data_IF_390588720642
#
_entry.id   IF_390588720642
#
_cell.length_a   1.000
_cell.length_b   1.000
_cell.length_c   1.000
_cell.angle_alpha   90.00
_cell.angle_beta   90.00
_cell.angle_gamma   90.00
#
_symmetry.space_group_name_H-M   'P 1'
#
loop_
_entity.id
_entity.type
_entity.pdbx_description
1 polymer ?
#
# COMPACT_ATOMS: atom_id res chain seq x y z
N UNK A 1 -28.66 27.83 -12.10
CA UNK A 1 -27.91 27.85 -11.46
C UNK A 1 -27.03 28.92 -11.81
N UNK A 2 -26.24 29.60 -11.01
CA UNK A 2 -25.02 30.69 -11.05
C UNK A 2 -23.65 30.11 -10.93
N UNK A 3 -22.99 30.48 -12.45
CA UNK A 3 -21.77 29.42 -12.64
C UNK A 3 -21.09 29.76 -11.31
N UNK A 4 -20.66 30.67 -10.28
CA UNK A 4 -19.99 30.62 -9.05
C UNK A 4 -20.59 29.81 -8.24
N UNK A 5 -21.77 29.65 -8.25
CA UNK A 5 -22.15 28.02 -7.25
C UNK A 5 -21.38 26.94 -7.72
N UNK A 6 -21.47 26.90 -9.32
CA UNK A 6 -20.43 25.26 -9.75
C UNK A 6 -19.27 25.49 -8.94
N UNK A 7 -18.72 26.41 -9.19
CA UNK A 7 -17.25 26.50 -9.33
C UNK A 7 -16.84 26.58 -7.72
N UNK A 8 -17.75 27.03 -6.69
CA UNK A 8 -17.32 26.55 -5.02
C UNK A 8 -17.53 25.23 -4.69
N UNK A 9 -18.80 24.42 -5.34
CA UNK A 9 -18.81 23.47 -5.74
C UNK A 9 -17.61 22.62 -6.04
N UNK A 10 -17.39 22.90 -7.39
CA UNK A 10 -16.10 22.30 -7.43
C UNK A 10 -15.27 22.26 -7.02
N UNK A 11 -14.20 23.44 -5.87
CA UNK A 11 -13.36 23.82 -5.60
C UNK A 11 -13.68 22.83 -4.09
N UNK A 12 -14.44 22.68 -3.47
CA UNK A 12 -15.26 21.85 -2.45
C UNK A 12 -14.74 20.41 -2.45
N UNK A 13 -14.93 19.98 -3.54
CA UNK A 13 -14.65 18.69 -4.75
C UNK A 13 -13.13 18.63 -4.76
N UNK A 14 -12.32 19.24 -4.81
CA UNK A 14 -10.92 19.40 -4.96
C UNK A 14 -10.24 20.00 -3.86
N UNK A 15 -10.98 19.63 -3.04
CA UNK A 15 -10.18 20.26 -1.63
C UNK A 15 -9.69 21.51 -1.34
N UNK A 16 -10.78 22.21 -1.91
CA UNK A 16 -10.84 23.77 -1.84
C UNK A 16 -9.83 24.59 -3.27
N UNK A 17 -9.29 23.85 -3.62
CA UNK A 17 -8.34 24.35 -5.33
C UNK A 17 -9.27 24.65 -6.35
N UNK A 18 -8.72 25.09 -7.34
CA UNK A 18 -9.44 25.54 -8.40
C UNK A 18 -8.54 25.69 -9.74
N UNK A 19 -8.36 25.21 -10.96
CA UNK A 19 -7.20 25.55 -11.88
C UNK A 19 -7.95 26.26 -12.86
N UNK A 20 -7.18 27.09 -13.55
CA UNK A 20 -7.92 27.95 -14.87
C UNK A 20 -8.12 27.49 -15.90
N UNK A 21 -7.87 26.34 -15.99
CA UNK A 21 -8.26 25.55 -17.01
C UNK A 21 -9.63 25.32 -16.76
N UNK A 22 -10.46 25.06 -15.47
CA UNK A 22 -11.64 24.60 -15.72
C UNK A 22 -12.58 25.56 -15.33
N UNK A 23 -12.33 27.14 -15.83
CA UNK A 23 -13.12 28.01 -15.49
C UNK A 23 -14.22 27.94 -16.78
N UNK A 24 -13.53 27.34 -17.97
CA UNK A 24 -14.69 27.33 -19.19
C UNK A 24 -15.63 26.30 -19.23
N UNK A 25 -15.42 25.54 -18.20
CA UNK A 25 -16.75 24.28 -17.95
C UNK A 25 -17.60 24.85 -16.66
N UNK A 26 -17.09 25.77 -15.87
CA UNK A 26 -18.22 26.45 -15.03
C UNK A 26 -19.28 27.55 -15.45
N UNK A 27 -18.36 27.89 -16.83
CA UNK A 27 -18.81 29.17 -17.28
C UNK A 27 -18.75 30.42 -16.95
N UNK A 28 -17.24 30.25 -15.69
CA UNK A 28 -16.59 31.33 -15.52
C UNK A 28 -15.54 32.15 -16.86
N UNK A 29 -14.92 33.11 -16.81
CA UNK A 29 -13.88 34.26 -17.31
C UNK A 29 -12.81 34.20 -16.63
N UNK A 30 -11.61 34.47 -17.95
CA UNK A 30 -9.93 35.06 -17.53
C UNK A 30 -10.61 36.16 -16.69
N UNK A 31 -11.29 37.27 -16.65
CA UNK A 31 -11.48 38.76 -16.61
C UNK A 31 -11.34 38.41 -14.65
N UNK A 32 -12.64 37.37 -14.53
CA UNK A 32 -13.05 36.95 -13.10
C UNK A 32 -11.79 36.19 -12.59
N UNK A 33 -11.30 35.23 -13.16
CA UNK A 33 -9.93 34.97 -12.57
C UNK A 33 -8.99 36.03 -11.83
N UNK A 34 -8.75 36.92 -12.89
CA UNK A 34 -7.64 37.75 -12.18
C UNK A 34 -8.04 38.72 -11.09
N UNK A 35 -9.65 38.63 -11.06
CA UNK A 35 -9.98 40.10 -10.16
C UNK A 35 -10.10 39.12 -8.64
N UNK A 36 -10.18 37.77 -8.85
CA UNK A 36 -10.24 36.80 -7.67
C UNK A 36 -8.41 36.44 -7.50
N UNK A 37 -7.97 37.18 -7.96
CA UNK A 37 -6.68 36.78 -7.34
C UNK A 37 -6.25 38.07 -6.43
N UNK A 38 -6.96 39.39 -6.51
CA UNK A 38 -7.01 40.38 -6.00
C UNK A 38 -7.89 40.60 -4.95
N UNK A 39 -9.01 39.86 -4.51
CA UNK A 39 -10.22 40.14 -3.72
C UNK A 39 -10.06 39.79 -2.13
N UNK A 40 -8.87 38.77 -2.17
CA UNK A 40 -8.88 38.01 -0.39
C UNK A 40 -9.53 37.08 -0.77
N UNK A 41 -10.60 36.94 -1.36
CA UNK A 41 -11.51 35.67 -1.17
C UNK A 41 -10.55 34.64 -1.83
N UNK A 42 -10.25 34.70 -2.82
CA UNK A 42 -9.10 33.13 -3.43
C UNK A 42 -7.67 33.87 -3.02
N UNK A 43 -6.62 32.43 -2.83
CA UNK A 43 -5.33 32.64 -2.91
C UNK A 43 -5.19 31.96 -3.43
N UNK A 44 -3.93 32.66 -4.39
CA UNK A 44 -3.29 32.27 -5.28
C UNK A 44 -2.46 31.44 -5.08
N UNK A 45 -2.47 30.04 -5.46
CA UNK A 45 -1.01 29.00 -5.25
C UNK A 45 -0.38 29.08 -6.21
N UNK A 46 -0.83 28.86 -7.36
CA UNK A 46 0.33 29.79 -8.88
C UNK A 46 -0.43 30.41 -9.58
N UNK A 47 0.18 30.91 -10.70
CA UNK A 47 -0.51 31.17 -12.05
C UNK A 47 -1.76 30.58 -12.44
N UNK A 48 -1.93 29.60 -12.06
CA UNK A 48 -2.61 28.50 -12.87
C UNK A 48 -4.02 28.18 -11.39
N UNK A 49 -3.61 28.04 -10.17
CA UNK A 49 -4.63 28.09 -9.48
C UNK A 49 -4.52 28.43 -8.21
N UNK A 50 -5.75 28.44 -7.94
CA UNK A 50 -6.53 29.36 -7.00
C UNK A 50 -7.29 28.54 -5.51
N UNK A 51 -7.08 28.65 -3.90
CA UNK A 51 -7.04 28.19 -3.37
C UNK A 51 -8.63 29.03 -2.80
N UNK A 52 -9.66 28.38 -2.41
CA UNK A 52 -10.35 29.24 -2.01
C UNK A 52 -10.23 29.64 -0.44
N UNK A 53 -10.73 31.03 0.46
CA UNK A 53 -9.98 31.62 1.68
C UNK A 53 -10.34 30.62 2.83
N UNK A 54 -9.69 30.37 3.83
CA UNK A 54 -10.48 29.66 5.11
C UNK A 54 -10.06 28.03 4.70
N UNK A 55 -9.53 27.58 3.34
CA UNK A 55 -9.52 26.13 3.33
C UNK A 55 -8.10 25.77 4.21
N UNK A 56 -7.77 24.79 4.52
CA UNK A 56 -6.94 24.45 5.02
C UNK A 56 -5.51 23.58 4.24
N UNK A 57 -4.63 23.77 3.97
CA UNK A 57 -3.72 23.08 3.26
C UNK A 57 -2.95 22.07 4.04
N UNK A 58 -3.62 20.79 3.34
CA UNK A 58 -3.91 19.08 3.63
C UNK A 58 -2.79 18.93 2.56
N UNK A 59 -2.30 17.91 2.34
CA UNK A 59 -1.82 16.88 1.73
C UNK A 59 -2.64 16.87 0.36
N UNK A 60 -3.44 16.13 0.28
CA UNK A 60 -4.43 16.25 -0.59
C UNK A 60 -4.83 17.14 -1.01
N UNK A 61 -5.04 18.66 -0.80
CA UNK A 61 -4.76 20.11 -1.68
C UNK A 61 -3.89 19.94 -1.80
N UNK A 62 -2.61 19.65 -1.95
CA UNK A 62 -1.21 19.90 -2.62
C UNK A 62 -1.15 19.08 -3.93
N UNK A 63 -1.98 17.61 -3.72
CA UNK A 63 -1.95 16.82 -4.73
C UNK A 63 -3.00 17.37 -6.10
N UNK A 64 -3.82 17.89 -5.78
CA UNK A 64 -5.23 18.53 -6.59
C UNK A 64 -4.16 20.05 -7.09
N UNK A 65 -3.91 20.49 -6.64
CA UNK A 65 -3.00 21.57 -6.62
C UNK A 65 -2.08 21.62 -7.15
N UNK A 66 -1.10 20.36 -7.26
CA UNK A 66 -0.05 20.11 -8.44
C UNK A 66 -0.50 19.62 -10.12
N UNK A 67 -1.36 18.84 -10.00
CA UNK A 67 -2.19 18.25 -10.77
C UNK A 67 -3.03 19.78 -11.93
N UNK A 68 -3.74 20.08 -11.29
CA UNK A 68 -4.53 21.24 -11.89
C UNK A 68 -3.11 22.32 -12.07
N UNK A 69 -1.89 22.61 -11.53
CA UNK A 69 -1.51 23.64 -12.00
C UNK A 69 -0.40 23.13 -13.27
N UNK A 70 -0.04 21.48 -13.37
CA UNK A 70 0.20 21.23 -14.39
C UNK A 70 -0.75 21.21 -15.69
N UNK A 71 -1.95 21.64 -15.61
CA UNK A 71 -2.88 21.81 -16.61
C UNK A 71 -3.53 20.07 -17.07
N UNK A 72 -4.74 20.60 -17.55
CA UNK A 72 -5.98 20.38 -17.83
C UNK A 72 -5.70 18.47 -18.48
N UNK A 73 -4.55 17.88 -18.87
CA UNK A 73 -4.32 16.74 -19.00
C UNK A 73 -2.81 16.18 -17.95
N UNK A 74 -2.60 16.79 -17.10
CA UNK A 74 -2.04 16.43 -15.81
C UNK A 74 -2.64 15.34 -15.04
N UNK A 75 -1.96 14.36 -14.19
CA UNK A 75 -2.25 13.32 -13.91
C UNK A 75 -1.46 12.97 -12.50
N UNK A 76 -1.65 13.09 -11.58
CA UNK A 76 -0.89 12.33 -10.59
C UNK A 76 0.04 10.95 -10.58
N UNK A 77 1.40 11.00 -10.56
CA UNK A 77 2.37 9.65 -11.15
C UNK A 77 3.13 9.26 -10.00
N UNK A 78 4.17 8.63 -10.40
CA UNK A 78 5.46 7.78 -9.53
C UNK A 78 4.70 7.13 -8.34
N UNK A 79 5.73 8.17 -7.47
CA UNK A 79 5.99 7.73 -5.60
C UNK A 79 4.48 8.34 -5.61
N UNK A 80 3.84 9.28 -5.59
CA UNK A 80 2.55 9.97 -5.24
C UNK A 80 1.55 9.56 -5.84
N UNK A 81 1.59 8.59 -6.75
CA UNK A 81 0.58 7.95 -7.31
C UNK A 81 0.05 6.47 -6.71
N UNK A 82 1.20 6.16 -6.18
CA UNK A 82 1.32 4.77 -5.00
C UNK A 82 0.86 5.56 -3.81
N UNK A 83 1.25 6.95 -3.54
CA UNK A 83 0.76 6.92 -2.02
C UNK A 83 -0.81 7.32 -1.91
N UNK A 84 -1.11 7.84 -3.17
CA UNK A 84 -2.16 7.81 -3.18
C UNK A 84 -3.26 7.17 -3.33
N UNK A 85 -3.08 5.78 -4.11
CA UNK A 85 -3.26 4.39 -3.58
C UNK A 85 -3.47 3.69 -1.81
N UNK A 86 -2.23 4.55 -0.91
CA UNK A 86 -2.10 4.28 0.41
C UNK A 86 -0.95 2.73 0.31
N UNK A 87 -0.16 2.78 -0.59
CA UNK A 87 1.17 2.23 -0.80
C UNK A 87 2.10 2.44 0.39
N UNK A 88 2.04 1.44 1.04
CA UNK A 88 3.74 1.85 2.78
C UNK A 88 4.51 2.42 2.01
N UNK A 89 5.63 3.28 2.62
CA UNK A 89 6.51 3.85 2.57
C UNK A 89 6.66 4.70 1.15
N UNK A 90 5.25 4.81 0.65
CA UNK A 90 5.30 5.81 -0.92
C UNK A 90 4.62 7.29 0.13
N UNK A 91 5.19 8.65 -0.59
CA UNK A 91 5.45 9.84 -0.27
C UNK A 91 3.97 10.84 -1.61
N UNK A 92 3.34 11.41 -0.67
CA UNK A 92 2.39 12.55 -1.88
C UNK A 92 3.77 13.47 -2.01
N UNK A 93 5.02 13.86 -0.91
CA UNK A 93 5.71 15.00 -1.08
C UNK A 93 7.00 14.32 -1.04
N UNK A 94 7.77 15.62 -2.60
CA UNK A 94 6.99 16.26 -3.21
C UNK A 94 6.08 15.82 -4.17
N UNK A 95 5.18 16.00 -4.09
CA UNK A 95 4.06 16.09 -5.31
C UNK A 95 4.45 15.85 -6.71
N UNK A 96 4.49 14.42 -7.35
CA UNK A 96 5.08 14.09 -8.58
C UNK A 96 3.98 14.03 -9.70
N UNK A 97 3.55 14.58 -10.58
CA UNK A 97 3.09 14.55 -11.88
C UNK A 97 3.05 14.36 -13.32
N UNK A 98 3.19 13.66 -14.25
CA UNK A 98 2.97 13.48 -15.24
C UNK A 98 1.79 13.99 -16.24
N UNK A 99 2.80 13.97 -17.53
CA UNK A 99 1.97 14.35 -18.90
C UNK A 99 1.57 13.63 -20.11
N UNK A 100 0.59 13.24 -20.75
CA UNK A 100 1.11 12.66 -22.13
C UNK A 100 1.98 13.39 -22.84
N UNK A 101 3.14 12.75 -23.51
CA UNK A 101 4.35 13.32 -24.76
C UNK A 101 3.21 14.30 -25.50
N UNK A 102 3.41 15.38 -26.36
CA UNK A 102 2.65 16.10 -27.57
C UNK A 102 1.56 17.20 -27.12
N UNK A 103 1.41 17.59 -25.02
CA UNK A 103 0.31 18.26 -24.55
C UNK A 103 1.83 19.66 -24.50
N UNK A 104 0.91 20.53 -24.64
CA UNK A 104 1.66 22.01 -24.35
C UNK A 104 2.57 22.15 -23.12
N UNK A 105 3.73 22.86 -22.95
CA UNK A 105 4.84 22.90 -22.19
C UNK A 105 3.75 24.38 -21.15
N UNK A 106 3.61 23.69 -20.07
CA UNK A 106 3.64 24.34 -18.49
C UNK A 106 4.35 23.72 -17.55
N UNK A 107 5.16 24.61 -17.48
CA UNK A 107 5.90 24.78 -16.40
C UNK A 107 4.81 24.70 -15.09
N UNK A 108 4.35 23.97 -14.06
CA UNK A 108 4.00 24.24 -13.06
C UNK A 108 4.97 24.34 -12.24
N UNK A 109 4.77 25.04 -11.06
CA UNK A 109 5.26 25.50 -10.08
C UNK A 109 5.41 24.85 -8.81
N UNK A 110 3.78 23.79 -8.52
CA UNK A 110 3.82 23.85 -7.56
C UNK A 110 3.66 21.82 -7.20
N UNK A 111 4.56 21.09 -8.69
CA UNK A 111 4.37 19.76 -8.37
C UNK A 111 5.78 19.44 -9.54
N UNK A 112 6.57 18.70 -9.01
CA UNK A 112 7.49 17.97 -10.03
C UNK A 112 7.20 17.13 -11.48
N UNK A 113 6.88 17.54 -12.90
CA UNK A 113 6.13 17.49 -13.59
C UNK A 113 7.28 16.65 -14.90
N UNK A 114 6.83 15.49 -15.37
CA UNK A 114 7.38 15.05 -16.39
C UNK A 114 6.57 14.30 -17.67
N UNK A 115 7.19 14.20 -18.49
CA UNK A 115 6.40 13.57 -19.52
C UNK A 115 6.50 11.87 -19.81
N UNK A 116 5.12 11.52 -19.33
CA UNK A 116 5.17 9.83 -19.47
C UNK A 116 5.35 9.47 -21.17
N UNK A 117 5.59 8.61 -21.77
CA UNK A 117 5.74 8.01 -23.20
C UNK A 117 4.92 6.75 -23.17
N UNK A 118 4.23 6.46 -24.14
CA UNK A 118 3.58 5.22 -24.23
C UNK A 118 1.74 5.46 -23.34
N UNK A 119 1.35 6.50 -22.53
CA UNK A 119 0.46 6.52 -21.91
C UNK A 119 -1.03 6.43 -22.82
N UNK A 120 -2.00 5.47 -22.60
CA UNK A 120 -2.84 4.93 -22.99
C UNK A 120 -4.55 5.81 -21.85
N UNK A 121 -5.36 5.40 -22.50
CA UNK A 121 -5.98 6.11 -21.79
C UNK A 121 -6.60 5.55 -20.29
N UNK A 122 -6.56 3.92 -20.42
CA UNK A 122 -7.06 2.90 -19.61
C UNK A 122 -5.65 3.15 -18.71
N UNK A 123 -4.49 3.70 -19.06
CA UNK A 123 -3.44 4.49 -17.46
C UNK A 123 -3.79 5.08 -16.70
N UNK A 124 -4.68 5.89 -17.02
CA UNK A 124 -4.99 6.86 -16.24
C UNK A 124 -6.46 6.78 -15.63
N UNK A 125 -6.98 6.40 -14.19
CA UNK A 125 -7.99 6.52 -13.72
C UNK A 125 -8.58 7.75 -12.86
N UNK A 126 -9.74 7.74 -12.52
CA UNK A 126 -9.91 8.94 -11.43
C UNK A 126 -10.24 8.07 -10.27
N UNK A 127 -9.84 8.75 -9.10
CA UNK A 127 -9.36 8.03 -7.94
C UNK A 127 -9.72 9.51 -6.70
N UNK A 128 -10.77 9.56 -6.04
CA UNK A 128 -11.27 10.22 -5.42
C UNK A 128 -11.54 11.43 -5.81
N UNK A 129 -11.82 12.10 -7.01
CA UNK A 129 -11.88 12.91 -8.14
C UNK A 129 -10.51 13.22 -8.78
N UNK A 130 -9.68 13.01 -8.59
CA UNK A 130 -8.50 13.48 -9.01
C UNK A 130 -7.66 12.08 -10.11
N UNK A 131 -7.47 12.59 -10.95
CA UNK A 131 -6.80 11.99 -12.43
C UNK A 131 -5.48 11.45 -11.48
N UNK A 132 -5.05 9.70 -11.90
CA UNK A 132 -4.36 9.34 -11.39
C UNK A 132 -3.06 8.32 -12.07
N UNK A 133 -1.88 8.18 -12.17
CA UNK A 133 -1.89 6.94 -12.79
C UNK A 133 -2.58 5.12 -12.38
N UNK A 134 -2.97 4.79 -12.98
CA UNK A 134 -3.48 3.33 -12.85
C UNK A 134 -2.17 2.43 -12.23
N UNK A 135 -2.65 2.17 -11.09
CA UNK A 135 -2.19 1.44 -10.10
C UNK A 135 -0.76 0.49 -11.14
N UNK A 136 -1.15 -0.75 -12.11
CA UNK A 136 -0.11 -1.09 -12.47
C UNK A 136 0.85 -0.29 -13.14
N UNK A 137 0.15 0.79 -14.13
CA UNK A 137 1.30 1.55 -14.64
C UNK A 137 2.70 2.61 -13.39
N UNK A 138 1.57 2.55 -12.32
CA UNK A 138 2.21 3.60 -10.92
C UNK A 138 3.69 2.63 -10.53
N UNK A 139 3.44 1.45 -10.46
CA UNK A 139 4.06 0.18 -10.41
C UNK A 139 4.99 -0.24 -11.41
N UNK A 140 4.84 -0.17 -12.64
CA UNK A 140 6.29 0.18 -13.68
C UNK A 140 6.57 1.31 -13.22
N UNK A 141 6.44 2.69 -13.64
CA UNK A 141 7.07 3.58 -13.19
C UNK A 141 8.03 3.34 -12.04
N UNK A 142 7.84 2.77 -10.61
CA UNK A 142 8.72 2.57 -9.86
C UNK A 142 9.30 1.77 -10.39
N UNK A 143 9.14 0.64 -10.55
CA UNK A 143 10.45 -0.48 -11.33
C UNK A 143 11.10 0.29 -12.49
N UNK A 144 10.86 1.11 -13.36
CA UNK A 144 11.50 2.09 -14.16
C UNK A 144 12.98 2.76 -13.18
N UNK A 145 11.73 3.25 -11.72
CA UNK A 145 12.91 4.01 -11.15
C UNK A 145 14.15 3.10 -10.18
N UNK A 146 13.76 1.68 -9.87
CA UNK A 146 14.46 1.44 -9.32
C UNK A 146 15.32 0.52 -9.80
N UNK A 147 15.01 0.42 -11.16
CA UNK A 147 15.50 -0.04 -12.15
C UNK A 147 17.54 0.31 -12.07
N UNK A 148 17.74 1.07 -11.57
CA UNK A 148 19.15 2.33 -11.48
C UNK A 148 19.85 1.67 -9.83
N UNK A 149 18.85 0.55 -9.22
CA UNK A 149 19.91 0.61 -8.03
C UNK A 149 20.62 -0.82 -8.37
N UNK A 150 20.73 -1.98 -7.64
CA UNK A 150 21.42 -3.34 -7.70
C UNK A 150 20.36 -3.94 -6.72
N UNK A 151 19.94 -5.24 -7.72
CA UNK A 151 18.97 -6.08 -7.30
C UNK A 151 18.45 -5.95 -5.88
N UNK A 152 19.11 -6.48 -4.69
CA UNK A 152 18.99 -6.51 -3.46
C UNK A 152 18.17 -5.37 -2.47
N UNK A 153 18.17 -4.32 -2.96
CA UNK A 153 17.32 -3.11 -3.20
C UNK A 153 16.07 -3.07 -3.52
N UNK A 154 16.33 -2.87 -5.00
CA UNK A 154 15.25 -2.89 -6.17
C UNK A 154 14.09 -3.82 -6.29
N UNK A 155 14.86 -5.57 -6.00
CA UNK A 155 13.52 -6.11 -5.72
C UNK A 155 12.66 -6.30 -4.82
N UNK A 156 12.69 -6.32 -3.24
CA UNK A 156 11.97 -6.15 -2.48
C UNK A 156 11.56 -4.60 -2.23
N UNK A 157 11.96 -3.33 -3.08
CA UNK A 157 10.80 -2.48 -2.29
C UNK A 157 9.50 -2.65 -3.34
N UNK A 158 10.50 -3.11 -4.91
CA UNK A 158 9.19 -3.20 -5.77
C UNK A 158 8.69 -4.37 -5.14
N UNK A 159 8.60 -5.53 -4.75
CA UNK A 159 7.90 -6.35 -4.17
C UNK A 159 6.86 -5.85 -3.18
N UNK A 160 7.69 -5.49 -2.42
CA UNK A 160 6.19 -4.39 -1.02
C UNK A 160 5.27 -3.71 -1.78
N UNK A 161 5.59 -2.75 -3.08
CA UNK A 161 4.28 -1.72 -3.45
C UNK A 161 3.69 -2.97 -4.27
N UNK A 162 3.85 -3.55 -5.31
CA UNK A 162 3.02 -4.59 -5.90
C UNK A 162 2.20 -5.39 -5.02
N UNK A 163 2.85 -6.14 -3.70
CA UNK A 163 1.58 -6.64 -3.16
C UNK A 163 1.05 -5.65 -2.44
N UNK A 164 1.15 -4.56 -1.97
CA UNK A 164 0.44 -3.25 -1.03
C UNK A 164 -0.69 -3.60 -2.36
N UNK A 165 -0.54 -3.25 -3.51
CA UNK A 165 -1.31 -3.06 -4.42
C UNK A 165 -2.65 -3.98 -4.82
N UNK A 166 -1.85 -5.58 -4.97
CA UNK A 166 -3.04 -6.43 -5.06
C UNK A 166 -3.65 -6.79 -3.40
N UNK A 167 -2.72 -6.54 -2.30
CA UNK A 167 -3.32 -6.63 -0.86
C UNK A 167 -4.55 -5.32 -1.02
N UNK A 168 -4.84 -3.97 -1.31
CA UNK A 168 -6.00 -3.22 -1.44
C UNK A 168 -6.93 -3.43 -2.72
N UNK A 169 -6.91 -4.66 -3.30
CA UNK A 169 -7.55 -5.08 -4.49
C UNK A 169 -7.87 -4.15 -5.38
N UNK A 170 -6.03 -3.46 -5.69
CA UNK A 170 -6.19 -2.29 -6.90
C UNK A 170 -5.30 -3.24 -7.80
N UNK A 171 -4.75 -3.98 -7.78
CA UNK A 171 -4.03 -5.00 -8.63
C UNK A 171 -4.48 -6.23 -8.76
N UNK A 172 -4.59 -7.17 -10.17
CA UNK A 172 -4.72 -9.03 -9.67
C UNK A 172 -3.29 -9.12 -10.06
N UNK A 173 -2.92 -10.69 -10.29
CA UNK A 173 -1.50 -11.22 -10.68
C UNK A 173 -1.93 -11.26 -12.51
N UNK A 174 -3.11 -11.47 -13.01
CA UNK A 174 -3.08 -11.54 -14.46
C UNK A 174 -3.61 -10.27 -14.77
N UNK A 175 -3.32 -8.98 -13.97
CA UNK A 175 -2.84 -7.73 -15.05
C UNK A 175 -1.63 -7.76 -15.07
N UNK A 176 -1.06 -7.92 -13.49
CA UNK A 176 0.77 -8.11 -13.38
C UNK A 176 1.46 -8.64 -14.70
N UNK A 177 0.55 -10.01 -15.02
CA UNK A 177 1.29 -10.86 -15.98
C UNK A 177 0.19 -10.09 -17.65
N UNK A 178 -0.79 -9.76 -17.89
CA UNK A 178 -1.03 -8.93 -18.83
C UNK A 178 -0.27 -7.61 -18.81
N UNK A 179 -0.01 -7.14 -17.90
CA UNK A 179 1.12 -5.73 -18.35
C UNK A 179 2.22 -6.03 -18.93
N UNK A 180 3.37 -7.03 -18.29
CA UNK A 180 4.00 -7.75 -18.70
C UNK A 180 4.25 -8.16 -20.01
N UNK A 181 3.26 -9.14 -20.98
CA UNK A 181 3.11 -9.50 -21.76
C UNK A 181 2.66 -7.82 -22.93
N UNK A 182 2.23 -6.73 -22.60
CA UNK A 182 1.90 -5.41 -23.48
C UNK A 182 2.75 -4.28 -23.10
N UNK A 183 3.45 -4.24 -21.91
CA UNK A 183 4.81 -3.13 -21.92
C UNK A 183 5.97 -3.90 -21.83
N UNK A 184 6.27 -4.93 -21.64
CA UNK A 184 7.76 -5.25 -21.16
C UNK A 184 8.36 -6.09 -22.30
N UNK A 185 9.16 -4.81 -23.09
CA UNK A 185 9.90 -5.20 -24.37
C UNK A 185 11.55 -4.37 -24.06
N UNK A 186 12.08 -5.42 -24.72
CA UNK A 186 13.62 -4.84 -25.03
C UNK A 186 13.90 -3.71 -24.71
N UNK A 187 15.02 -2.48 -23.78
CA UNK A 187 15.26 -1.43 -23.71
C UNK A 187 14.02 -0.34 -22.53
N UNK A 188 13.35 -1.27 -22.53
CA UNK A 188 12.49 -0.35 -21.31
C UNK A 188 12.57 -0.75 -20.10
N UNK A 189 13.08 0.13 -19.34
CA UNK A 189 13.59 0.04 -18.02
C UNK A 189 12.46 -0.31 -17.35
N UNK A 190 12.74 -0.71 -15.92
CA UNK A 190 11.72 -1.73 -14.92
C UNK A 190 11.47 -3.43 -15.64
N UNK A 191 11.68 -3.49 -16.89
CA UNK A 191 11.41 -5.05 -17.17
C UNK A 191 11.72 -6.28 -16.44
N UNK A 192 13.25 -5.75 -16.00
CA UNK A 192 13.70 -7.45 -15.74
C UNK A 192 12.76 -7.21 -14.19
N UNK A 193 12.83 -6.65 -13.84
CA UNK A 193 12.35 -6.37 -12.23
C UNK A 193 10.68 -6.87 -12.58
N UNK A 194 9.65 -6.24 -13.02
CA UNK A 194 8.46 -6.63 -13.33
C UNK A 194 8.49 -8.15 -13.37
N UNK A 195 9.51 -8.75 -14.23
CA UNK A 195 9.30 -10.04 -14.64
C UNK A 195 10.04 -11.12 -13.77
N UNK A 196 10.81 -10.73 -12.36
CA UNK A 196 11.48 -11.28 -11.24
C UNK A 196 10.26 -11.35 -10.58
N UNK A 197 9.45 -10.33 -10.32
CA UNK A 197 8.58 -10.23 -9.15
C UNK A 197 7.40 -11.37 -9.48
N UNK A 198 7.02 -10.72 -10.91
CA UNK A 198 5.70 -12.04 -11.42
C UNK A 198 5.88 -13.39 -11.51
N UNK A 199 7.36 -14.02 -11.43
CA UNK A 199 7.98 -15.45 -11.68
C UNK A 199 6.88 -15.78 -9.99
N UNK A 200 6.60 -15.19 -8.84
CA UNK A 200 6.52 -16.20 -7.98
C UNK A 200 4.76 -15.39 -7.81
N UNK A 201 4.37 -15.00 -8.32
CA UNK A 201 3.08 -14.20 -8.48
C UNK A 201 2.65 -14.62 -9.48
N UNK A 202 1.59 -16.16 -9.15
CA UNK A 202 0.76 -17.27 -10.62
C UNK A 202 -0.60 -16.15 -10.85
N UNK A 203 -1.11 -16.14 -11.53
CA UNK A 203 -2.64 -16.00 -11.94
C UNK A 203 -3.63 -17.12 -10.67
N UNK A 204 -4.25 -16.45 -10.60
CA UNK A 204 -5.71 -18.11 -9.52
C UNK A 204 -4.62 -18.08 -8.51
N UNK A 205 -3.67 -17.71 -7.88
CA UNK A 205 -2.87 -17.55 -6.51
C UNK A 205 -3.51 -16.31 -5.55
N UNK A 206 -4.43 -16.67 -4.64
CA UNK A 206 -4.61 -15.87 -3.66
C UNK A 206 -3.21 -15.38 -3.38
N UNK A 207 -2.71 -14.46 -2.86
CA UNK A 207 -1.44 -14.23 -1.80
C UNK A 207 -1.65 -15.02 -0.47
N UNK A 208 -1.12 -16.04 -1.12
CA UNK A 208 -1.45 -17.49 0.13
C UNK A 208 -0.58 -17.76 1.13
N UNK A 209 -1.89 -17.70 2.52
CA UNK A 209 -1.28 -18.43 3.51
C UNK A 209 0.12 -18.68 3.82
N UNK A 210 0.67 -19.53 2.26
CA UNK A 210 1.80 -20.32 2.12
C UNK A 210 2.90 -19.40 1.86
N UNK A 211 2.66 -18.13 1.19
CA UNK A 211 3.79 -17.61 0.75
C UNK A 211 4.03 -16.67 2.07
N UNK A 212 3.74 -16.18 3.03
CA UNK A 212 3.31 -15.84 4.63
C UNK A 212 4.71 -16.86 5.13
N UNK A 213 3.95 -18.02 5.02
CA UNK A 213 4.51 -19.54 5.42
C UNK A 213 5.94 -19.81 4.98
N UNK A 214 6.27 -19.23 3.52
CA UNK A 214 7.43 -19.13 3.31
C UNK A 214 8.56 -18.25 3.83
N UNK A 215 7.58 -17.22 3.64
CA UNK A 215 8.70 -15.91 4.44
C UNK A 215 9.05 -16.13 5.63
N UNK A 216 7.63 -16.59 6.50
CA UNK A 216 8.64 -17.12 7.77
C UNK A 216 9.53 -18.22 7.82
N UNK A 217 9.69 -19.27 7.26
CA UNK A 217 10.79 -20.30 7.30
C UNK A 217 11.97 -19.27 6.45
N UNK A 218 12.12 -18.60 6.03
CA UNK A 218 13.13 -17.43 5.25
C UNK A 218 13.89 -16.93 7.10
N UNK A 219 12.97 -16.37 7.42
CA UNK A 219 13.27 -15.56 8.36
C UNK A 219 14.00 -16.65 9.77
N UNK A 220 13.19 -17.20 9.70
CA UNK A 220 14.06 -17.77 10.74
C UNK A 220 15.17 -18.78 10.07
N UNK A 221 15.48 -19.16 9.04
CA UNK A 221 16.74 -19.74 8.82
C UNK A 221 17.54 -18.83 8.54
N UNK A 222 17.75 -17.37 7.95
CA UNK A 222 18.29 -16.33 7.90
C UNK A 222 18.93 -16.42 9.19
N UNK A 223 18.62 -16.27 10.38
CA UNK A 223 18.81 -16.50 11.70
C UNK A 223 19.52 -17.39 12.33
N UNK A 224 19.65 -18.28 12.01
CA UNK A 224 19.44 -19.66 12.14
C UNK A 224 18.80 -20.22 13.22
N UNK A 225 17.78 -19.99 13.51
CA UNK A 225 16.90 -20.48 14.87
C UNK A 225 16.01 -22.21 13.88
N UNK A 226 15.79 -22.68 15.15
CA UNK A 226 16.00 -24.12 14.66
C UNK A 226 14.12 -24.68 14.12
N UNK A 227 14.33 -24.76 13.31
CA UNK A 227 12.95 -25.11 12.29
C UNK A 227 11.52 -25.61 13.05
N UNK A 228 10.61 -24.86 12.65
CA UNK A 228 9.33 -25.78 12.78
C UNK A 228 8.65 -26.34 11.55
N UNK A 229 7.81 -27.31 12.08
CA UNK A 229 7.06 -28.14 11.04
C UNK A 229 6.05 -27.43 10.69
N UNK A 230 5.73 -27.32 9.33
CA UNK A 230 4.60 -26.62 8.83
C UNK A 230 2.89 -27.58 8.97
N UNK A 231 2.01 -26.70 9.07
CA UNK A 231 0.79 -27.43 8.54
C UNK A 231 0.20 -28.84 9.59
N UNK A 232 -0.05 -28.85 11.05
CA UNK A 232 0.36 -29.58 11.74
C UNK A 232 -1.09 -29.44 12.25
N UNK A 233 -1.86 -30.52 12.41
CA UNK A 233 -3.18 -30.75 13.69
C UNK A 233 -2.76 -30.92 14.63
N UNK A 234 -3.02 -30.00 15.52
CA UNK A 234 -3.05 -30.10 17.10
C UNK A 234 -4.57 -30.70 18.01
N UNK A 235 -4.51 -31.09 18.81
CA UNK A 235 -5.90 -31.41 19.82
C UNK A 235 -6.23 -32.83 19.78
N UNK A 236 -5.13 -34.07 19.67
CA UNK A 236 -5.51 -35.17 20.74
C UNK A 236 -7.07 -35.79 19.30
N UNK A 237 -8.01 -36.22 20.43
CA UNK A 237 -9.27 -36.89 20.37
C UNK A 237 -10.10 -36.00 19.73
N UNK A 238 -9.87 -34.64 20.44
CA UNK A 238 -10.93 -33.23 20.06
C UNK A 238 -9.72 -32.27 19.44
N UNK A 239 -9.92 -32.28 18.12
CA UNK A 239 -8.29 -31.58 17.44
C UNK A 239 -8.93 -29.99 17.67
N UNK A 240 -8.48 -28.80 17.81
CA UNK A 240 -8.71 -27.69 17.97
C UNK A 240 -8.39 -27.29 16.78
N UNK A 241 -7.52 -27.73 15.89
CA UNK A 241 -7.45 -27.21 14.66
C UNK A 241 -6.19 -27.31 13.81
N UNK A 242 -6.03 -27.24 12.76
CA UNK A 242 -4.62 -27.19 11.60
C UNK A 242 -3.41 -25.86 12.34
N UNK A 243 -2.85 -25.81 12.54
CA UNK A 243 -1.65 -24.75 13.35
C UNK A 243 -0.84 -24.66 11.64
N UNK A 244 -0.43 -23.24 11.59
CA UNK A 244 0.64 -22.57 10.55
C UNK A 244 1.91 -23.61 11.19
N UNK A 245 2.12 -23.20 11.60
CA UNK A 245 3.49 -24.28 12.40
C UNK A 245 3.67 -24.92 13.74
N UNK A 246 4.44 -25.47 14.16
CA UNK A 246 4.63 -26.33 15.03
C UNK A 246 5.72 -26.74 15.58
N UNK A 247 6.55 -26.21 17.13
CA UNK A 247 8.02 -26.98 17.42
C UNK A 247 7.76 -28.18 17.67
N UNK A 248 8.82 -29.01 16.68
CA UNK A 248 9.06 -30.33 17.19
C UNK A 248 9.08 -30.77 18.24
N UNK A 249 9.60 -29.98 19.06
CA UNK A 249 9.87 -30.95 20.51
C UNK A 249 9.52 -30.38 21.76
N UNK A 250 9.16 -29.37 21.41
CA UNK A 250 8.33 -28.21 22.59
C UNK A 250 6.66 -27.92 22.24
N UNK A 251 5.61 -28.03 23.00
CA UNK A 251 4.48 -27.46 23.03
C UNK A 251 4.41 -25.91 22.65
N UNK A 252 4.61 -26.20 21.42
CA UNK A 252 4.26 -24.48 20.98
C UNK A 252 4.50 -24.66 19.39
N UNK A 253 3.11 -23.10 18.73
CA UNK A 253 2.85 -23.79 17.63
C UNK A 253 3.15 -22.08 17.34
N UNK A 254 3.38 -21.68 16.18
CA UNK A 254 3.45 -20.25 15.48
C UNK A 254 2.05 -20.35 14.56
N UNK A 255 1.01 -19.16 14.59
CA UNK A 255 0.13 -18.11 13.65
C UNK A 255 0.76 -17.33 12.78
N UNK A 256 0.24 -17.15 11.47
CA UNK A 256 0.75 -16.32 10.62
C UNK A 256 -0.69 -15.68 10.22
N UNK A 257 -0.45 -14.46 10.86
CA UNK A 257 -1.86 -13.54 11.04
C UNK A 257 -2.04 -12.38 9.92
N UNK A 258 -2.97 -11.99 8.83
CA UNK A 258 -2.77 -11.13 7.73
C UNK A 258 -4.33 -9.75 7.98
N UNK A 259 -3.62 -8.78 8.15
CA UNK A 259 -4.98 -8.11 8.32
C UNK A 259 -5.81 -8.51 7.09
N UNK A 260 -5.92 -8.88 6.04
CA UNK A 260 -6.48 -9.50 5.26
C UNK A 260 -7.78 -10.21 5.38
N UNK A 261 -7.30 -11.14 6.06
CA UNK A 261 -8.00 -12.66 6.68
C UNK A 261 -8.45 -11.83 8.35
N UNK A 262 -7.57 -11.24 8.96
CA UNK A 262 -8.17 -11.09 10.57
C UNK A 262 -8.30 -9.70 10.56
N UNK A 263 -9.17 -8.97 9.60
CA UNK A 263 -9.61 -7.78 9.62
C UNK A 263 -11.08 -7.55 10.61
N UNK A 264 -12.22 -7.95 10.84
CA UNK A 264 -13.12 -7.92 11.06
C UNK A 264 -13.76 -8.41 12.79
N UNK A 265 -14.38 -7.80 13.40
CA UNK A 265 -14.72 -8.37 14.69
C UNK A 265 -14.63 -9.88 14.98
N UNK A 266 -15.45 -10.05 13.71
CA UNK A 266 -15.91 -11.71 13.80
C UNK A 266 -14.68 -13.16 13.73
N UNK A 267 -13.64 -12.17 13.05
CA UNK A 267 -12.12 -13.01 13.05
C UNK A 267 -11.83 -12.76 14.21
N UNK A 268 -11.59 -12.03 14.98
CA UNK A 268 -10.71 -11.25 16.29
C UNK A 268 -11.61 -12.22 17.20
N UNK A 269 -12.95 -12.32 17.33
CA UNK A 269 -13.43 -13.06 18.39
C UNK A 269 -12.89 -14.78 18.00
N UNK A 270 -13.30 -14.96 16.65
CA UNK A 270 -12.43 -16.51 16.03
C UNK A 270 -11.00 -16.93 16.50
N UNK A 271 -10.03 -15.72 16.15
CA UNK A 271 -8.85 -16.27 16.69
C UNK A 271 -8.93 -16.07 18.53
N UNK A 272 -9.26 -15.42 19.09
CA UNK A 272 -9.02 -15.55 20.43
C UNK A 272 -9.82 -16.39 21.06
N UNK A 273 -10.91 -17.28 20.42
CA UNK A 273 -11.32 -18.68 21.12
C UNK A 273 -10.02 -19.86 20.78
N UNK A 274 -9.64 -19.21 19.24
CA UNK A 274 -8.68 -20.54 19.08
C UNK A 274 -7.39 -20.50 19.95
N UNK A 275 -6.90 -19.24 19.72
CA UNK A 275 -5.85 -18.83 21.27
C UNK A 275 -5.70 -19.27 22.20
N UNK A 276 -6.86 -18.76 22.92
CA UNK A 276 -7.47 -19.94 24.30
C UNK A 276 -7.45 -21.25 24.45
N UNK A 277 -7.81 -21.75 22.98
CA UNK A 277 -8.36 -22.98 22.87
C UNK A 277 -6.32 -24.09 23.02
N UNK A 278 -5.81 -23.25 22.34
CA UNK A 278 -4.49 -23.49 22.41
C UNK A 278 -3.54 -23.36 23.61
N UNK A 279 -3.67 -22.14 24.18
CA UNK A 279 -3.21 -22.29 25.85
C UNK A 279 -3.39 -23.34 26.64
N UNK A 280 -5.14 -23.40 26.36
CA UNK A 280 -5.85 -24.25 27.53
C UNK A 280 -5.50 -25.70 27.52
N UNK A 281 -5.10 -26.12 25.64
CA UNK A 281 -4.28 -27.45 25.38
C UNK A 281 -3.12 -27.66 26.21
N UNK A 282 -2.05 -26.37 26.28
CA UNK A 282 -0.64 -26.62 27.20
C UNK A 282 0.56 -25.72 25.88
N UNK A 283 -0.55 -25.55 25.25
CA UNK A 283 0.89 -25.16 23.77
C UNK A 283 0.83 -23.60 24.27
N UNK A 284 2.13 -23.06 24.24
CA UNK A 284 2.54 -21.42 23.56
C UNK A 284 2.59 -21.09 22.48
N UNK A 285 2.16 -19.96 22.24
CA UNK A 285 1.33 -19.94 20.88
C UNK A 285 2.14 -18.41 20.39
N UNK A 286 3.05 -18.52 19.46
CA UNK A 286 3.68 -16.80 18.39
C UNK A 286 2.87 -17.17 17.45
N UNK A 287 2.52 -15.86 17.97
CA UNK A 287 1.44 -14.43 16.25
C UNK A 287 1.94 -13.93 16.47
N UNK A 288 2.59 -14.02 15.03
CA UNK A 288 3.18 -13.27 14.04
C UNK A 288 2.43 -12.40 13.16
N UNK A 289 2.67 -11.32 13.03
CA UNK A 289 2.05 -10.39 11.93
C UNK A 289 2.70 -10.11 10.83
N UNK A 290 1.77 -10.33 9.37
CA UNK A 290 2.79 -9.99 8.16
C UNK A 290 3.89 -8.85 8.00
N UNK A 291 3.27 -7.73 8.36
CA UNK A 291 3.93 -6.88 8.29
C UNK A 291 5.37 -6.73 9.27
N UNK A 292 5.36 -7.62 10.00
CA UNK A 292 6.40 -8.11 10.86
C UNK A 292 7.52 -8.93 10.05
N UNK A 293 7.19 -9.57 9.85
CA UNK A 293 7.99 -10.49 8.45
C UNK A 293 8.02 -9.98 8.02
N UNK A 294 7.75 -8.39 7.37
CA UNK A 294 8.69 -7.19 6.11
C UNK A 294 9.36 -6.57 6.84
N UNK A 295 9.23 -5.76 7.83
CA UNK A 295 9.71 -4.26 7.99
C UNK A 295 10.30 -5.05 9.71
N UNK A 296 9.99 -5.47 10.47
CA UNK A 296 10.54 -6.03 11.42
C UNK A 296 11.19 -7.52 11.88
N UNK A 297 12.02 -8.28 11.47
CA UNK A 297 12.42 -9.34 11.39
C UNK A 297 13.07 -9.88 13.23
N UNK A 298 13.57 -8.55 13.73
CA UNK A 298 13.90 -9.40 15.43
C UNK A 298 12.92 -9.19 16.48
N UNK A 299 11.48 -8.79 15.47
CA UNK A 299 10.36 -8.95 16.37
C UNK A 299 10.06 -10.44 16.28
N UNK A 300 10.05 -10.49 15.03
CA UNK A 300 9.28 -12.32 14.58
C UNK A 300 9.98 -13.05 15.57
N UNK A 301 11.55 -12.72 15.76
CA UNK A 301 12.70 -14.08 15.84
C UNK A 301 12.95 -13.67 17.92
N UNK A 302 12.24 -12.61 18.28
CA UNK A 302 11.79 -12.45 19.60
C UNK A 302 10.68 -13.07 20.41
N UNK A 303 9.29 -13.25 19.58
CA UNK A 303 8.08 -13.93 19.75
C UNK A 303 8.33 -15.35 19.87
N UNK A 304 9.03 -15.84 18.82
CA UNK A 304 9.20 -17.21 18.41
C UNK A 304 10.13 -17.59 19.72
N UNK A 305 10.88 -17.20 19.96
CA UNK A 305 12.57 -17.22 21.03
C UNK A 305 11.43 -16.72 22.68
N UNK A 306 10.38 -16.26 23.04
CA UNK A 306 9.53 -16.09 23.75
C UNK A 306 8.75 -17.20 24.13
N UNK A 307 8.01 -17.75 23.04
CA UNK A 307 7.22 -18.97 22.84
C UNK A 307 7.64 -19.89 23.33
N UNK A 308 9.25 -20.54 22.91
CA UNK A 308 9.62 -21.52 22.73
C UNK A 308 10.39 -21.72 24.50
N UNK A 309 10.68 -20.39 25.05
CA UNK A 309 10.94 -20.48 26.31
C UNK A 309 9.91 -20.30 27.25
N UNK A 310 8.73 -19.97 27.03
CA UNK A 310 7.40 -20.50 27.82
C UNK A 310 7.30 -21.89 27.92
N UNK A 311 7.26 -22.18 26.24
CA UNK A 311 6.75 -24.13 26.26
C UNK A 311 7.70 -24.87 27.58
N UNK A 312 8.86 -24.06 27.47
CA UNK A 312 10.27 -24.97 28.42
C UNK A 312 10.22 -24.91 29.69
N UNK A 313 9.04 -23.69 29.77
CA UNK A 313 8.59 -23.55 31.55
C UNK A 313 7.41 -24.07 31.73
N UNK A 314 6.93 -24.60 30.68
CA UNK A 314 5.36 -25.40 31.21
C UNK A 314 4.40 -24.07 31.06
N UNK A 315 4.85 -23.05 30.67
CA UNK A 315 4.00 -21.93 30.85
C UNK A 315 3.53 -21.25 29.76
N UNK A 316 2.16 -22.08 29.26
CA UNK A 316 1.55 -21.55 27.95
C UNK A 316 1.05 -19.81 28.27
N UNK A 317 1.34 -19.63 27.23
CA UNK A 317 0.90 -18.08 26.61
C UNK A 317 0.78 -17.35 25.37
N UNK A 318 -0.12 -16.57 25.35
CA UNK A 318 0.21 -15.98 23.54
C UNK A 318 0.98 -14.98 23.30
N UNK A 319 1.95 -14.96 22.83
CA UNK A 319 2.77 -14.07 22.47
C UNK A 319 2.62 -13.22 21.26
N UNK A 320 2.37 -11.64 20.76
CA UNK A 320 2.43 -11.17 19.58
C UNK A 320 3.81 -10.36 18.83
N UNK A 321 3.89 -10.48 17.57
CA UNK A 321 4.90 -9.47 17.11
C UNK A 321 3.84 -7.77 17.27
N UNK A 322 4.69 -7.03 17.43
CA UNK A 322 4.29 -5.44 17.23
C UNK A 322 3.21 -4.97 16.33
N UNK A 323 3.19 -5.22 15.30
CA UNK A 323 2.08 -5.25 14.59
C UNK A 323 0.86 -5.25 14.66
N UNK A 324 0.53 -5.67 15.67
CA UNK A 324 -0.34 -6.76 16.40
C UNK A 324 -1.71 -5.52 16.07
N UNK A 325 -2.46 -5.49 15.49
CA UNK A 325 -3.11 -4.46 15.60
C UNK A 325 -4.39 -3.65 17.25
N UNK A 326 -4.23 -5.34 17.98
CA UNK A 326 -5.33 -5.24 19.52
C UNK A 326 -4.07 -5.22 20.15
N UNK A 327 -3.40 -4.44 20.66
CA UNK A 327 -2.11 -4.37 21.40
C UNK A 327 -2.21 -4.11 22.74
N UNK A 328 -3.44 -4.07 23.17
CA UNK A 328 -4.35 -4.10 24.26
C UNK A 328 -4.96 -4.74 25.25
N UNK A 329 -5.24 -5.53 24.26
CA UNK A 329 -6.02 -7.10 24.58
C UNK A 329 -4.95 -8.08 24.40
N UNK A 330 -4.14 -7.87 23.88
CA UNK A 330 -3.36 -8.93 23.19
C UNK A 330 -2.28 -9.26 24.75
N UNK A 331 -2.19 -8.42 25.64
CA UNK A 331 -1.16 -8.56 26.69
C UNK A 331 -1.84 -8.90 28.20
N UNK A 332 -3.55 -8.94 27.58
CA UNK A 332 -3.97 -9.34 29.13
C UNK A 332 -3.16 -10.84 29.50
N UNK A 333 -2.83 -11.78 30.83
CA UNK A 333 -2.77 -12.53 30.59
C UNK A 333 -4.29 -14.02 30.78
N UNK A 334 -5.21 -13.59 30.88
CA UNK A 334 -6.46 -14.07 30.28
C UNK A 334 -6.86 -14.42 28.98
N UNK A 335 -6.19 -13.52 27.94
CA UNK A 335 -6.23 -13.78 26.23
C UNK A 335 -5.80 -15.56 26.16
#
# INVERSE_FOLDING_TARGET
>A
MHWEARLRRLAALQSGVIGIHQMGHVGGDHRWWRNARRNGRWEPLSDHVLRSDGTPATVEQRAFAGVLDAGATAFLADESALAWFGTRNASLEPVQVARRRGTTNRSGALARAHRLRDIRACDVVVVRGLPVLSPIRAAWCEAARLSALPDEWAVPRLERVVDDLHRAHLLTWEQLHDSIRCLGRRGRSGTSLMRTIAVKRTPGTSVTESRLEDRFVEVLAEADAAPLVPQVVVGGDRPIGRTDFRDPDLPMVAEINSLTFHSTPSDRDGDRRRYAGLVAAGFAVAVVWEDDLWSNRSDVLRVVAAARAAARAGRPAVFHTASCPWPLDCRDPLW
#
